data_IF_211605512831
#
_entry.id   IF_211605512831
#
_cell.length_a   1.000
_cell.length_b   1.000
_cell.length_c   1.000
_cell.angle_alpha   90.00
_cell.angle_beta   90.00
_cell.angle_gamma   90.00
#
_symmetry.space_group_name_H-M   'P 1'
#
loop_
_entity.id
_entity.type
_entity.pdbx_description
1 polymer ?
#
# COMPACT_ATOMS: atom_id res chain seq x y z
N UNK A 1 1.15 14.77 5.51
CA UNK A 1 1.34 13.82 6.99
C UNK A 1 2.76 13.97 6.97
N UNK A 2 3.64 13.50 6.43
CA UNK A 2 5.23 13.29 6.62
C UNK A 2 5.61 14.63 6.60
N UNK A 3 5.45 16.06 5.96
CA UNK A 3 5.99 17.18 6.47
C UNK A 3 5.59 17.81 7.58
N UNK A 4 4.70 17.56 8.23
CA UNK A 4 4.07 17.51 9.67
C UNK A 4 5.12 16.97 10.47
N UNK A 5 4.83 15.59 10.32
CA UNK A 5 6.11 14.67 11.01
C UNK A 5 7.85 15.58 10.95
N UNK A 6 7.96 15.98 9.80
CA UNK A 6 9.38 16.32 10.12
C UNK A 6 9.41 17.71 10.70
N UNK A 7 8.42 18.36 10.28
CA UNK A 7 8.51 19.75 10.99
C UNK A 7 8.65 19.89 12.87
N UNK A 8 7.97 18.28 13.06
CA UNK A 8 7.95 18.20 14.39
C UNK A 8 9.26 17.57 14.59
N UNK A 9 10.29 17.60 14.08
CA UNK A 9 11.92 16.94 14.46
C UNK A 9 11.98 15.49 14.21
N UNK A 10 11.07 15.06 13.44
CA UNK A 10 11.45 13.44 12.83
C UNK A 10 11.83 13.06 11.94
N UNK A 11 12.64 11.92 11.92
CA UNK A 11 13.46 11.63 10.76
C UNK A 11 12.32 11.08 10.47
N UNK A 12 11.99 11.57 8.79
CA UNK A 12 10.68 10.38 8.02
C UNK A 12 11.24 10.55 6.48
N UNK A 13 10.67 9.51 6.02
CA UNK A 13 10.77 8.39 4.78
C UNK A 13 9.34 8.68 4.53
N UNK A 14 9.39 8.77 3.37
CA UNK A 14 7.93 8.87 2.62
C UNK A 14 8.30 8.36 0.81
N UNK A 15 8.38 6.80 0.74
CA UNK A 15 9.16 6.48 -0.41
C UNK A 15 8.13 6.32 -1.57
N UNK A 16 7.92 6.45 -3.13
CA UNK A 16 7.15 6.50 -4.10
C UNK A 16 7.61 5.16 -4.24
N UNK A 17 6.10 4.24 -4.51
CA UNK A 17 6.18 2.72 -4.92
C UNK A 17 6.85 2.40 -6.09
N UNK A 18 7.16 1.56 -6.28
CA UNK A 18 7.49 1.06 -7.77
C UNK A 18 6.12 0.73 -8.56
N UNK A 19 6.29 1.62 -10.14
CA UNK A 19 4.71 1.87 -10.87
C UNK A 19 3.91 3.04 -10.45
N UNK A 20 4.32 3.70 -9.25
CA UNK A 20 3.06 5.33 -8.60
C UNK A 20 3.91 6.00 -9.02
N UNK A 21 3.43 7.15 -9.46
CA UNK A 21 3.54 8.52 -9.44
C UNK A 21 4.19 8.68 -10.85
N UNK A 22 4.27 7.75 -12.23
CA UNK A 22 5.17 7.81 -13.28
C UNK A 22 3.79 7.98 -14.39
N UNK A 23 4.14 6.78 -14.89
CA UNK A 23 3.09 6.45 -16.22
C UNK A 23 2.30 4.94 -15.77
N UNK A 24 0.67 5.15 -15.92
CA UNK A 24 0.16 4.05 -15.70
C UNK A 24 0.20 2.83 -15.95
N UNK A 25 1.31 2.68 -17.41
CA UNK A 25 1.79 1.01 -17.79
C UNK A 25 2.75 0.81 -16.90
N UNK A 26 4.04 1.68 -15.87
CA UNK A 26 4.90 1.37 -15.43
C UNK A 26 4.10 0.34 -14.30
N UNK A 27 2.92 0.71 -13.89
CA UNK A 27 2.20 0.05 -12.92
C UNK A 27 1.82 -1.68 -13.33
N UNK A 28 1.70 -1.96 -14.59
CA UNK A 28 1.58 -2.97 -14.75
C UNK A 28 2.84 -4.29 -14.70
N UNK A 29 4.19 -3.61 -15.01
CA UNK A 29 5.21 -4.71 -14.63
C UNK A 29 5.51 -4.48 -12.96
N UNK A 30 4.78 -4.59 -11.93
CA UNK A 30 4.81 -4.27 -10.61
C UNK A 30 3.57 -4.81 -10.25
N UNK A 31 4.32 -5.24 -8.90
CA UNK A 31 2.96 -5.74 -8.12
C UNK A 31 3.15 -5.73 -6.66
N UNK A 32 2.49 -6.54 -5.88
CA UNK A 32 3.11 -6.69 -4.26
C UNK A 32 4.00 -7.43 -3.80
N UNK A 33 5.08 -8.18 -4.66
CA UNK A 33 5.89 -8.26 -3.92
C UNK A 33 7.15 -7.49 -4.38
N UNK A 34 6.79 -6.93 -5.43
CA UNK A 34 7.70 -4.71 -5.42
C UNK A 34 7.39 -4.35 -4.50
N UNK A 35 6.19 -3.80 -4.59
CA UNK A 35 6.05 -3.13 -3.46
C UNK A 35 5.97 -3.39 -1.71
N UNK A 36 5.59 -4.89 -1.33
CA UNK A 36 6.04 -4.99 -0.24
C UNK A 36 8.25 -5.31 0.06
N UNK A 37 8.72 -5.70 -0.81
CA UNK A 37 10.57 -5.77 -0.94
C UNK A 37 11.05 -4.26 -1.28
N UNK A 38 10.29 -3.21 -1.84
CA UNK A 38 10.67 -2.01 -1.85
C UNK A 38 10.32 -1.63 -0.50
N UNK A 39 9.42 -1.59 0.61
CA UNK A 39 8.90 -1.03 1.46
C UNK A 39 9.75 -1.83 2.84
N UNK A 40 9.70 -2.55 2.79
CA UNK A 40 10.75 -3.57 3.30
C UNK A 40 12.17 -2.58 3.67
N UNK A 41 13.14 -2.55 2.33
CA UNK A 41 14.44 -1.74 1.90
C UNK A 41 13.99 -0.21 2.43
N UNK A 42 13.12 0.07 2.69
CA UNK A 42 12.83 1.83 2.87
C UNK A 42 13.07 1.58 4.30
N UNK A 43 11.95 0.46 5.39
CA UNK A 43 12.01 0.40 6.32
C UNK A 43 13.17 0.09 7.13
N UNK A 44 14.00 -0.61 6.92
CA UNK A 44 15.36 -1.16 6.78
C UNK A 44 16.57 -0.10 6.75
N UNK A 45 16.40 0.97 5.45
CA UNK A 45 17.19 1.89 5.67
C UNK A 45 17.32 2.82 6.36
N UNK A 46 15.63 2.81 6.75
CA UNK A 46 15.24 3.88 8.43
C UNK A 46 15.68 3.79 9.67
N UNK A 47 15.37 2.06 9.92
CA UNK A 47 15.87 1.44 11.05
C UNK A 47 17.31 1.36 10.97
N UNK A 48 18.38 1.58 10.35
CA UNK A 48 19.15 1.60 10.31
C UNK A 48 20.12 3.03 10.93
N UNK A 49 19.61 4.17 11.14
CA UNK A 49 19.26 5.42 11.60
C UNK A 49 18.95 6.06 12.75
N UNK A 50 17.49 5.06 13.21
CA UNK A 50 16.26 5.56 13.68
C UNK A 50 16.45 4.58 15.04
N UNK A 51 16.85 4.76 16.39
CA UNK A 51 16.33 3.60 17.50
C UNK A 51 14.96 3.38 17.47
N UNK A 52 13.78 4.28 17.23
CA UNK A 52 12.82 3.22 16.75
C UNK A 52 11.85 4.06 15.68
N UNK A 53 11.01 3.14 14.83
CA UNK A 53 10.69 3.49 14.15
C UNK A 53 9.30 3.41 14.15
N UNK A 54 8.19 4.12 13.28
CA UNK A 54 6.39 4.09 13.06
C UNK A 54 6.10 4.19 11.46
N UNK A 55 5.69 2.85 11.58
CA UNK A 55 5.34 2.69 9.92
C UNK A 55 3.52 3.47 9.90
N UNK A 56 3.68 4.31 9.30
CA UNK A 56 2.34 4.54 8.75
C UNK A 56 1.45 4.28 7.19
N UNK A 57 0.88 3.88 6.81
CA UNK A 57 0.08 3.38 5.78
C UNK A 57 -1.69 4.06 5.12
N UNK A 58 -1.53 4.27 4.17
CA UNK A 58 -2.94 4.72 3.97
C UNK A 58 -3.29 3.32 2.60
N UNK A 59 -4.69 2.71 3.06
CA UNK A 59 -5.15 1.39 1.67
C UNK A 59 -4.36 0.61 1.70
N UNK A 60 -3.42 0.32 0.33
CA UNK A 60 -2.79 -0.58 0.27
C UNK A 60 -1.22 -0.57 1.34
N UNK A 61 -1.26 1.18 1.07
CA UNK A 61 -0.06 1.50 2.21
C UNK A 61 -0.42 0.78 3.60
N UNK A 62 -1.88 0.79 3.89
CA UNK A 62 -2.01 0.10 5.39
C UNK A 62 -1.92 -1.21 5.27
N UNK A 63 -1.89 -2.33 4.23
CA UNK A 63 -1.59 -3.46 3.97
C UNK A 63 -0.35 -3.64 3.94
N UNK A 64 0.59 -2.89 3.42
CA UNK A 64 2.55 -2.83 3.72
C UNK A 64 2.92 -2.87 5.24
N UNK A 65 2.13 -1.59 5.53
CA UNK A 65 2.07 -1.49 7.12
C UNK A 65 1.67 -2.56 7.97
N UNK A 66 1.16 -3.13 7.75
CA UNK A 66 0.25 -4.15 8.68
C UNK A 66 1.28 -5.58 8.57
N UNK A 67 1.65 -5.99 6.94
CA UNK A 67 2.48 -6.77 6.50
C UNK A 67 4.16 -6.82 7.05
N UNK A 68 4.87 -5.31 7.49
CA UNK A 68 5.78 -5.16 8.02
C UNK A 68 6.02 -5.19 9.50
N UNK A 69 4.81 -5.28 10.09
CA UNK A 69 4.46 -5.04 11.51
C UNK A 69 4.52 -6.92 11.80
N UNK A 70 3.99 -7.77 10.91
CA UNK A 70 3.75 -8.98 10.61
C UNK A 70 5.33 -9.48 10.90
N UNK A 71 6.10 -8.69 9.82
CA UNK A 71 7.74 -9.20 9.88
C UNK A 71 8.27 -9.15 10.72
N UNK A 72 8.53 -7.94 11.56
CA UNK A 72 9.10 -6.69 12.08
C UNK A 72 7.98 -6.19 13.50
N UNK A 73 8.47 -7.36 14.42
CA UNK A 73 7.99 -7.21 15.63
C UNK A 73 8.70 -5.93 16.31
N UNK A 74 9.48 -5.92 16.31
CA UNK A 74 10.57 -4.65 16.91
C UNK A 74 10.23 -2.99 16.18
N UNK A 75 9.20 -3.19 15.23
CA UNK A 75 8.51 -2.01 15.08
C UNK A 75 8.04 -1.66 16.07
N UNK A 76 8.05 0.11 16.14
CA UNK A 76 7.67 0.50 17.40
C UNK A 76 5.97 1.24 17.54
N UNK A 77 5.51 1.41 16.70
CA UNK A 77 4.39 1.37 16.19
C UNK A 77 3.90 1.40 14.76
N UNK A 78 2.54 0.93 14.82
CA UNK A 78 1.81 0.64 13.23
C UNK A 78 0.43 1.62 13.68
N UNK A 79 0.39 2.74 12.34
CA UNK A 79 -0.42 3.23 12.21
C UNK A 79 -1.31 3.04 10.73
N UNK A 80 -2.35 1.64 10.48
CA UNK A 80 -3.12 1.69 9.46
C UNK A 80 -4.42 2.62 9.31
N UNK A 81 -4.67 3.30 8.25
CA UNK A 81 -5.51 4.14 7.79
C UNK A 81 -5.93 3.38 6.76
N UNK A 82 -7.53 2.93 6.77
CA UNK A 82 -8.34 2.24 6.25
C UNK A 82 -7.55 1.16 5.22
N UNK A 83 -6.64 0.24 6.01
CA UNK A 83 -5.53 -0.81 5.34
C UNK A 83 -6.85 -1.76 4.36
N UNK A 84 -6.12 -2.21 3.56
CA UNK A 84 -6.87 -3.40 3.04
C UNK A 84 -6.15 -4.50 3.40
N UNK A 85 -6.73 -4.99 4.41
CA UNK A 85 -6.10 -6.93 5.45
C UNK A 85 -6.69 -7.86 4.82
N UNK A 86 -8.29 -7.79 4.45
CA UNK A 86 -9.15 -8.29 4.26
C UNK A 86 -10.04 -7.94 2.66
N UNK A 87 -10.19 -8.96 1.94
CA UNK A 87 -10.94 -8.89 0.70
C UNK A 87 -12.18 -9.47 0.76
N UNK A 88 -13.44 -9.01 0.41
CA UNK A 88 -15.13 -9.39 0.00
C UNK A 88 -14.86 -10.64 -0.51
N UNK A 89 -15.36 -11.56 0.18
CA UNK A 89 -15.39 -12.49 -0.88
C UNK A 89 -16.34 -12.70 -2.07
N UNK A 90 -15.67 -13.07 -3.37
CA UNK A 90 -16.28 -13.06 -4.50
C UNK A 90 -15.55 -12.02 -5.36
N UNK A 91 -14.77 -10.70 -4.26
CA UNK A 91 -14.65 -9.36 -5.21
C UNK A 91 -13.25 -10.13 -6.03
N UNK A 92 -12.32 -10.82 -5.06
CA UNK A 92 -11.22 -11.82 -6.16
C UNK A 92 -11.44 -12.15 -7.91
N UNK A 93 -12.55 -12.98 -7.63
CA UNK A 93 -12.77 -13.46 -8.83
C UNK A 93 -13.22 -12.62 -9.75
N UNK A 94 -14.64 -11.86 -9.08
CA UNK A 94 -15.18 -10.92 -10.15
C UNK A 94 -13.95 -10.08 -10.79
N UNK A 95 -12.85 -9.52 -10.32
CA UNK A 95 -12.05 -8.93 -10.85
C UNK A 95 -11.10 -9.78 -12.03
N UNK A 96 -10.98 -11.15 -11.01
CA UNK A 96 -9.98 -12.23 -12.60
C UNK A 96 -11.01 -12.23 -13.27
N UNK A 97 -12.23 -12.43 -13.14
CA UNK A 97 -13.50 -12.95 -14.06
C UNK A 97 -13.33 -11.29 -15.67
N UNK A 98 -13.04 -10.71 -15.00
CA UNK A 98 -13.49 -9.31 -15.70
C UNK A 98 -11.90 -9.14 -16.75
N UNK A 99 -10.27 -9.67 -15.80
CA UNK A 99 -9.14 -9.84 -16.68
C UNK A 99 -9.36 -11.06 -17.38
N UNK A 100 -10.31 -12.00 -17.62
CA UNK A 100 -10.47 -13.13 -18.64
C UNK A 100 -11.22 -12.41 -19.49
N UNK A 101 -12.02 -11.25 -19.73
CA UNK A 101 -12.49 -10.87 -20.51
C UNK A 101 -11.85 -10.11 -21.77
N UNK A 102 -10.26 -10.02 -21.64
CA UNK A 102 -9.66 -8.81 -22.37
C UNK A 102 -9.59 -8.04 -21.61
N UNK A 103 -10.26 -7.42 -20.70
CA UNK A 103 -10.10 -6.25 -19.99
C UNK A 103 -9.18 -5.77 -19.04
N UNK A 104 -8.24 -4.95 -19.11
CA UNK A 104 -6.87 -4.95 -18.54
C UNK A 104 -7.28 -3.47 -16.60
N UNK A 105 -7.83 -3.22 -17.02
CA UNK A 105 -8.03 -1.92 -16.09
C UNK A 105 -9.34 -1.66 -16.12
N UNK A 106 -9.77 -1.22 -14.73
CA UNK A 106 -11.28 -0.58 -14.54
C UNK A 106 -10.81 0.99 -14.10
N UNK A 107 -11.89 1.02 -14.20
CA UNK A 107 -12.44 3.24 -13.81
C UNK A 107 -11.47 3.34 -12.26
N UNK A 108 -10.63 3.99 -12.24
CA UNK A 108 -9.93 4.31 -10.65
C UNK A 108 -11.29 4.86 -10.23
N UNK A 109 -10.61 4.67 -8.52
CA UNK A 109 -11.89 5.79 -7.72
C UNK A 109 -11.56 7.07 -7.72
N UNK A 110 -10.39 7.99 -8.34
CA UNK A 110 -10.30 9.29 -8.40
C UNK A 110 -10.35 9.76 -7.12
N UNK A 111 -10.25 11.20 -6.77
CA UNK A 111 -10.29 11.99 -5.30
C UNK A 111 -11.34 12.21 -5.46
N UNK A 112 -11.80 11.92 -4.03
CA UNK A 112 -13.19 12.18 -3.40
C UNK A 112 -13.21 12.86 -2.01
N UNK A 113 -11.94 13.75 -2.23
CA UNK A 113 -11.80 14.88 -1.04
C UNK A 113 -12.81 15.54 -0.97
N UNK A 114 -13.59 15.81 0.06
CA UNK A 114 -14.65 16.63 0.52
C UNK A 114 -13.92 18.24 0.48
N UNK A 115 -13.00 18.49 0.66
CA UNK A 115 -11.92 19.59 1.03
C UNK A 115 -11.87 20.38 -0.14
N UNK A 116 -12.52 21.46 -0.47
CA UNK A 116 -12.28 22.24 -1.23
C UNK A 116 -11.05 22.79 -1.75
N UNK A 117 -10.54 22.61 -2.91
CA UNK A 117 -9.52 23.15 -3.80
C UNK A 117 -8.13 22.19 -3.18
N UNK A 118 -8.41 20.85 -2.62
CA UNK A 118 -8.01 19.70 -2.53
C UNK A 118 -8.10 18.58 -3.72
N UNK A 119 -7.39 18.09 -4.41
CA UNK A 119 -7.28 16.87 -4.83
C UNK A 119 -6.19 15.69 -4.38
N UNK A 120 -6.92 14.75 -4.69
CA UNK A 120 -6.19 13.33 -4.57
C UNK A 120 -5.52 13.16 -6.12
N UNK A 121 -3.94 13.01 -6.45
CA UNK A 121 -3.28 12.56 -7.23
C UNK A 121 -3.63 10.70 -7.47
N UNK A 122 -4.41 10.28 -7.93
CA UNK A 122 -4.71 9.16 -8.86
C UNK A 122 -4.95 9.12 -10.37
N UNK A 123 -4.43 7.98 -10.57
CA UNK A 123 -4.63 7.42 -12.61
C UNK A 123 -6.17 7.13 -12.46
N UNK A 124 -6.50 7.66 -13.30
CA UNK A 124 -7.88 7.32 -14.07
C UNK A 124 -8.41 5.96 -13.99
N UNK A 125 -7.50 5.19 -14.38
CA UNK A 125 -7.46 3.71 -14.05
C UNK A 125 -6.78 3.08 -13.25
N UNK A 126 -7.31 1.95 -12.95
CA UNK A 126 -6.93 0.79 -12.38
C UNK A 126 -6.49 -0.38 -12.72
N UNK A 127 -5.27 -0.68 -12.51
CA UNK A 127 -4.72 -1.82 -13.53
C UNK A 127 -4.77 -3.09 -12.86
N UNK A 128 -5.72 -4.24 -13.12
CA UNK A 128 -6.00 -5.21 -12.96
C UNK A 128 -5.40 -6.52 -12.24
N UNK A 129 -4.23 -6.53 -13.33
CA UNK A 129 -3.48 -7.40 -12.70
C UNK A 129 -2.52 -6.85 -11.74
N UNK A 130 -2.05 -5.67 -11.29
CA UNK A 130 -1.12 -5.80 -10.45
C UNK A 130 -2.16 -5.21 -9.04
N UNK A 131 -3.53 -4.78 -9.15
CA UNK A 131 -4.66 -5.25 -8.40
C UNK A 131 -4.92 -6.58 -7.57
N UNK A 132 -4.68 -7.55 -8.41
CA UNK A 132 -4.96 -9.00 -7.71
C UNK A 132 -4.23 -9.45 -6.72
N UNK A 133 -2.37 -9.20 -7.76
CA UNK A 133 -1.73 -9.63 -6.35
C UNK A 133 -1.62 -8.83 -5.09
N UNK A 134 -2.30 -7.66 -5.23
CA UNK A 134 -2.68 -7.04 -3.57
C UNK A 134 -4.00 -7.94 -3.06
N UNK A 135 -5.23 -8.47 -3.69
CA UNK A 135 -5.73 -8.91 -3.06
C UNK A 135 -5.07 -10.18 -2.49
N UNK A 136 -4.31 -11.27 -3.67
CA UNK A 136 -3.90 -12.33 -2.91
C UNK A 136 -2.51 -12.39 -2.03
N UNK A 137 -2.73 -10.98 -1.73
CA UNK A 137 -1.64 -10.47 -0.28
C UNK A 137 -2.76 -9.96 0.83
N UNK A 138 -3.63 -9.57 0.70
CA UNK A 138 -4.90 -9.19 1.50
C UNK A 138 -5.37 -10.54 2.38
N UNK A 139 -5.88 -11.88 1.14
CA UNK A 139 -6.08 -12.57 1.58
C UNK A 139 -5.19 -13.65 3.01
N UNK A 140 -3.71 -13.29 2.18
CA UNK A 140 -2.60 -13.79 3.21
C UNK A 140 -1.88 -13.40 4.60
N UNK A 141 -3.06 -11.95 4.15
CA UNK A 141 -1.97 -11.18 5.59
C UNK A 141 -3.35 -11.47 6.61
N UNK A 142 -4.22 -11.19 5.98
CA UNK A 142 -5.61 -11.44 7.14
C UNK A 142 -5.37 -12.66 8.49
N UNK A 143 -4.97 -13.95 8.28
CA UNK A 143 -4.35 -14.70 9.58
C UNK A 143 -3.08 -14.42 10.03
N UNK A 144 -1.87 -13.76 9.58
CA UNK A 144 -0.85 -13.32 10.12
C UNK A 144 -1.08 -11.94 10.78
N UNK A 145 -1.86 -11.34 10.74
CA UNK A 145 -2.03 -9.99 11.80
C UNK A 145 -1.72 -10.47 13.33
N UNK A 146 -2.48 -11.59 13.70
CA UNK A 146 -2.51 -12.44 15.04
C UNK A 146 -0.47 -12.58 15.50
N UNK A 147 0.04 -12.04 14.87
CA UNK A 147 1.86 -11.85 15.07
C UNK A 147 2.20 -10.57 15.31
N UNK A 148 1.28 -9.70 15.25
CA UNK A 148 1.31 -8.42 15.80
C UNK A 148 0.84 -8.29 17.25
N UNK A 149 1.95 -7.86 17.74
CA UNK A 149 1.99 -7.64 19.30
C UNK A 149 2.05 -6.46 20.16
#
# INVERSE_FOLDING_TARGET
>A
LAERLAAAGFTVDLPRLPGHGTHIDDMFATGWDDWSAHAEERYRALAARCEQVVVVGLSMGGALTAWLGSEHPEIAGLVCINAVVTVPPGMREAVAEVLGTGADRLAGIGSDIAQPGVEETAYADTPLAPLLTLFDAADRLGPQMSRIT
#
